data_IF_910904912835
#
_entry.id   IF_910904912835
#
_cell.length_a   1.000
_cell.length_b   1.000
_cell.length_c   1.000
_cell.angle_alpha   90.00
_cell.angle_beta   90.00
_cell.angle_gamma   90.00
#
_symmetry.space_group_name_H-M   'P 1'
#
loop_
_entity.id
_entity.type
_entity.pdbx_description
1 polymer ?
#
# COMPACT_ATOMS: atom_id res chain seq x y z
N UNK A 1 -7.53 -35.31 38.80
CA UNK A 1 -7.16 -34.47 37.77
C UNK A 1 -7.63 -33.46 37.35
N UNK A 2 -6.68 -32.41 37.77
CA UNK A 2 -7.64 -31.56 37.36
C UNK A 2 -7.09 -30.70 35.69
N UNK A 3 -8.36 -31.06 34.89
CA UNK A 3 -7.68 -30.07 33.74
C UNK A 3 -7.55 -29.13 33.36
N UNK A 4 -6.41 -28.50 34.00
CA UNK A 4 -5.60 -27.01 33.22
C UNK A 4 -6.09 -26.98 31.57
N UNK A 5 -7.39 -26.33 31.58
CA UNK A 5 -7.55 -25.97 30.01
C UNK A 5 -6.20 -24.37 30.23
N UNK A 6 -5.30 -24.19 29.68
CA UNK A 6 -4.45 -23.59 29.57
C UNK A 6 -5.14 -22.01 29.24
N UNK A 7 -5.60 -21.11 30.21
CA UNK A 7 -6.05 -19.86 30.39
C UNK A 7 -5.30 -18.82 28.85
N UNK A 8 -5.57 -19.46 27.59
CA UNK A 8 -5.32 -18.43 26.43
C UNK A 8 -5.86 -17.11 26.77
N UNK A 9 -5.05 -15.84 26.73
CA UNK A 9 -5.41 -14.78 27.63
C UNK A 9 -6.70 -14.63 26.18
N UNK A 10 -7.57 -13.85 26.32
CA UNK A 10 -8.17 -13.47 25.78
C UNK A 10 -7.63 -12.07 25.51
N UNK A 11 -7.01 -11.48 25.56
CA UNK A 11 -5.99 -10.16 25.79
C UNK A 11 -5.06 -10.69 24.19
N UNK A 12 -4.45 -11.70 24.45
CA UNK A 12 -3.49 -11.95 23.23
C UNK A 12 -4.29 -11.86 21.71
N UNK A 13 -6.06 -12.88 21.59
CA UNK A 13 -6.51 -12.63 20.70
C UNK A 13 -7.11 -10.95 20.35
N UNK A 14 -7.60 -10.45 21.59
CA UNK A 14 -7.73 -8.65 20.89
C UNK A 14 -6.46 -8.26 20.69
N UNK A 15 -5.43 -8.30 21.17
CA UNK A 15 -4.21 -7.73 21.09
C UNK A 15 -3.55 -8.08 19.45
N UNK A 16 -4.41 -9.22 18.77
CA UNK A 16 -4.08 -9.24 17.45
C UNK A 16 -4.70 -8.87 16.76
N UNK A 17 -6.12 -8.78 17.10
CA UNK A 17 -7.18 -8.14 16.30
C UNK A 17 -7.08 -6.73 16.64
N UNK A 18 -6.90 -6.18 17.39
CA UNK A 18 -6.36 -4.53 17.17
C UNK A 18 -5.13 -4.18 16.19
N UNK A 19 -4.64 -5.13 16.44
CA UNK A 19 -3.20 -4.64 15.31
C UNK A 19 -3.54 -5.50 13.94
N UNK A 20 -4.74 -5.35 13.69
CA UNK A 20 -5.16 -5.70 12.33
C UNK A 20 -5.92 -5.05 11.92
N UNK A 21 -6.51 -4.51 12.85
CA UNK A 21 -7.38 -2.83 12.73
C UNK A 21 -6.95 -1.95 11.28
N UNK A 22 -5.21 -1.53 11.62
CA UNK A 22 -5.17 -0.72 10.38
C UNK A 22 -4.74 -1.04 9.29
N UNK A 23 -4.74 -2.98 8.90
CA UNK A 23 -4.90 -3.65 7.73
C UNK A 23 -5.97 -3.48 7.43
N UNK A 24 -7.50 -3.38 8.13
CA UNK A 24 -8.66 -3.51 7.68
C UNK A 24 -8.74 -2.08 6.95
N UNK A 25 -8.09 -0.95 7.73
CA UNK A 25 -8.59 0.32 7.16
C UNK A 25 -7.67 0.31 5.82
N UNK A 26 -6.51 0.25 5.42
CA UNK A 26 -5.98 -0.20 4.76
C UNK A 26 -6.69 -0.46 3.60
N UNK A 27 -7.19 -1.48 3.48
CA UNK A 27 -7.84 -2.82 2.58
C UNK A 27 -9.46 -1.99 2.20
N UNK A 28 -9.78 -0.82 2.93
CA UNK A 28 -10.73 -0.24 2.82
C UNK A 28 -10.65 0.99 2.02
N UNK A 29 -9.00 2.10 2.16
CA UNK A 29 -9.16 2.99 1.71
C UNK A 29 -8.22 3.18 0.08
N UNK A 30 -7.70 1.40 -0.16
CA UNK A 30 -6.89 1.35 -1.35
C UNK A 30 -7.96 0.60 -1.88
N UNK A 31 -9.16 0.40 -2.31
CA UNK A 31 -9.46 -0.06 -3.44
C UNK A 31 -9.00 -1.21 -3.42
N UNK A 32 -9.07 -2.18 -2.05
CA UNK A 32 -8.39 -3.57 -1.40
C UNK A 32 -9.55 -4.62 -2.68
N UNK A 33 -8.97 -5.57 -3.10
CA UNK A 33 -9.84 -6.81 -3.55
C UNK A 33 -10.84 -7.00 -3.11
N UNK A 34 -11.73 -7.40 -3.86
CA UNK A 34 -13.22 -7.72 -3.02
C UNK A 34 -13.67 -8.45 -1.72
N UNK A 35 -12.60 -9.45 -1.74
CA UNK A 35 -12.19 -10.35 -0.52
C UNK A 35 -11.32 -10.29 0.38
N UNK A 36 -10.62 -8.83 0.18
CA UNK A 36 -9.77 -8.86 1.12
C UNK A 36 -10.08 -8.75 2.83
N UNK A 37 -11.59 -8.48 2.79
CA UNK A 37 -11.95 -8.37 4.54
C UNK A 37 -12.40 -9.67 4.79
N UNK A 38 -12.67 -10.57 3.72
CA UNK A 38 -13.06 -11.38 4.43
C UNK A 38 -11.81 -12.72 4.35
N UNK A 39 -10.80 -12.44 3.82
CA UNK A 39 -8.80 -12.74 4.24
C UNK A 39 -8.93 -12.86 5.51
N UNK A 40 -9.01 -11.43 5.66
CA UNK A 40 -8.28 -10.22 7.01
C UNK A 40 -9.04 -11.63 8.13
N UNK A 41 -10.62 -11.79 8.00
CA UNK A 41 -11.39 -12.24 8.75
C UNK A 41 -10.98 -13.58 9.12
N UNK A 42 -10.88 -14.47 8.17
CA UNK A 42 -10.50 -15.71 7.99
C UNK A 42 -9.04 -16.19 8.67
N UNK A 43 -8.16 -15.23 8.00
CA UNK A 43 -6.97 -14.90 9.12
C UNK A 43 -6.92 -15.15 10.35
N UNK A 44 -7.76 -14.19 10.92
CA UNK A 44 -7.93 -13.77 12.23
C UNK A 44 -8.69 -14.93 13.13
N UNK A 45 -9.76 -15.67 12.51
CA UNK A 45 -10.11 -16.68 13.40
C UNK A 45 -9.04 -18.16 12.75
N UNK A 46 -8.50 -18.36 11.85
CA UNK A 46 -7.57 -19.55 12.20
C UNK A 46 -6.25 -19.12 12.95
N UNK A 47 -5.68 -17.49 12.98
CA UNK A 47 -4.86 -17.72 14.15
C UNK A 47 -5.11 -17.74 15.74
N UNK A 48 -6.67 -17.56 15.94
CA UNK A 48 -7.06 -17.44 17.43
C UNK A 48 -7.45 -19.01 17.75
N UNK A 49 -7.87 -19.84 16.67
CA UNK A 49 -7.74 -21.60 17.00
C UNK A 49 -6.52 -21.63 17.19
N UNK A 50 -5.38 -21.54 16.51
CA UNK A 50 -4.08 -21.83 16.83
C UNK A 50 -3.16 -21.04 18.18
N UNK A 51 -3.80 -19.99 18.05
CA UNK A 51 -2.83 -19.68 19.66
C UNK A 51 -3.91 -20.09 20.81
N UNK A 52 -5.03 -21.15 20.72
CA UNK A 52 -5.57 -21.52 21.57
C UNK A 52 -5.22 -22.97 21.89
N UNK A 53 -4.18 -23.26 20.71
CA UNK A 53 -3.32 -24.68 21.35
C UNK A 53 -2.03 -24.55 21.26
N UNK A 54 -1.73 -23.12 20.84
CA UNK A 54 0.10 -23.09 21.16
C UNK A 54 0.71 -21.97 21.31
N UNK A 55 1.26 -21.26 22.62
CA UNK A 55 1.75 -20.04 22.95
C UNK A 55 2.97 -19.64 22.31
N UNK A 56 3.67 -20.64 21.85
CA UNK A 56 4.70 -20.27 20.95
C UNK A 56 4.53 -20.31 20.01
N UNK A 57 3.18 -20.11 18.65
CA UNK A 57 2.40 -19.91 18.06
C UNK A 57 2.21 -18.59 17.97
N UNK A 58 1.37 -17.94 19.13
CA UNK A 58 1.16 -16.57 19.41
C UNK A 58 1.83 -15.59 19.19
N UNK A 59 2.96 -15.72 20.17
CA UNK A 59 4.16 -15.04 20.14
C UNK A 59 5.19 -14.80 19.16
N UNK A 60 5.21 -16.08 18.26
CA UNK A 60 5.78 -15.68 16.52
C UNK A 60 5.25 -15.26 15.63
N UNK A 61 3.65 -15.49 15.71
CA UNK A 61 2.85 -14.47 15.24
C UNK A 61 2.28 -13.06 15.22
N UNK A 62 2.26 -12.86 16.76
CA UNK A 62 2.40 -11.71 16.94
C UNK A 62 3.39 -10.53 16.44
N UNK A 63 4.80 -11.01 16.50
CA UNK A 63 5.71 -10.72 16.18
C UNK A 63 6.06 -10.03 14.65
N UNK A 64 5.66 -11.39 13.64
CA UNK A 64 4.85 -11.01 12.29
C UNK A 64 4.30 -10.23 11.81
N UNK A 65 2.87 -9.83 12.82
CA UNK A 65 2.11 -9.03 12.30
C UNK A 65 2.52 -7.53 13.09
N UNK A 66 3.45 -7.50 13.85
CA UNK A 66 3.91 -6.39 14.06
C UNK A 66 5.17 -6.02 12.83
N UNK A 67 5.88 -6.57 12.55
CA UNK A 67 7.11 -6.41 11.61
C UNK A 67 6.07 -5.98 10.07
N UNK A 68 4.31 -6.78 10.15
CA UNK A 68 3.55 -6.51 8.97
C UNK A 68 3.01 -5.15 8.81
N UNK A 69 2.63 -4.48 9.78
CA UNK A 69 2.35 -3.39 10.09
C UNK A 69 3.20 -2.66 10.25
N UNK A 70 4.45 -1.76 11.21
CA UNK A 70 5.53 -1.46 10.74
C UNK A 70 5.35 -0.83 9.20
N UNK A 71 5.59 -2.01 8.03
CA UNK A 71 5.69 -2.19 6.78
C UNK A 71 4.90 -1.07 5.97
N UNK A 72 3.79 -1.57 6.16
CA UNK A 72 2.85 -1.26 5.84
C UNK A 72 2.02 0.39 6.22
N UNK A 73 2.77 1.13 7.35
CA UNK A 73 2.72 2.22 8.10
C UNK A 73 3.73 2.98 7.20
N UNK A 74 4.58 2.13 7.01
CA UNK A 74 5.84 2.88 6.36
C UNK A 74 5.18 3.33 4.54
N UNK A 75 4.72 2.24 4.01
CA UNK A 75 4.69 2.96 2.62
C UNK A 75 2.86 3.61 2.90
N UNK A 76 2.30 3.41 3.22
CA UNK A 76 1.17 4.15 3.72
C UNK A 76 1.44 5.75 3.74
N UNK A 77 2.40 6.36 4.64
CA UNK A 77 2.78 7.31 5.33
C UNK A 77 3.80 8.14 3.89
N UNK A 78 4.43 7.27 2.61
CA UNK A 78 4.56 7.49 1.60
C UNK A 78 3.34 7.97 0.74
N UNK A 79 2.17 7.38 0.67
CA UNK A 79 0.77 7.84 -0.16
C UNK A 79 0.09 9.20 0.54
N UNK A 80 0.64 9.37 1.99
CA UNK A 80 -0.29 10.14 2.73
C UNK A 80 0.44 11.71 2.27
N UNK A 81 2.16 11.60 2.68
CA UNK A 81 2.83 12.45 1.90
C UNK A 81 2.50 13.42 0.56
N UNK A 82 2.63 12.10 -0.67
CA UNK A 82 2.47 12.39 -1.80
C UNK A 82 0.92 13.05 -2.01
N UNK A 83 -0.39 12.49 -1.12
CA UNK A 83 -1.52 13.02 -1.71
C UNK A 83 -1.26 14.90 -1.05
N UNK A 84 -1.19 15.18 -0.23
CA UNK A 84 -0.70 16.23 0.93
C UNK A 84 0.03 16.97 -0.09
N UNK A 85 0.83 16.56 -0.70
CA UNK A 85 2.02 17.84 -1.58
C UNK A 85 1.06 17.60 -2.91
N UNK A 86 0.55 16.78 -3.40
CA UNK A 86 -0.51 16.76 -4.96
C UNK A 86 -1.84 18.09 -4.32
N UNK A 87 -2.11 17.61 -3.08
CA UNK A 87 -3.42 19.05 -2.73
C UNK A 87 -2.63 20.66 -2.19
N UNK A 88 -1.50 20.35 -1.98
CA UNK A 88 -0.66 21.84 -1.82
C UNK A 88 -0.18 22.30 -3.22
N UNK A 89 0.13 21.55 -4.13
CA UNK A 89 0.05 21.82 -5.36
C UNK A 89 -1.47 22.66 -6.16
N UNK A 90 -2.25 21.93 -5.49
CA UNK A 90 -3.76 21.98 -6.40
C UNK A 90 -4.32 22.92 -5.88
N UNK A 91 -4.03 23.62 -4.65
CA UNK A 91 -4.46 24.69 -3.98
C UNK A 91 -4.11 26.16 -4.68
N UNK A 92 -5.35 26.57 -5.38
CA UNK A 92 -5.06 28.11 -5.96
C UNK A 92 -4.18 29.18 -5.31
N UNK A 93 -2.84 29.70 -5.58
CA UNK A 93 -2.62 30.79 -5.11
C UNK A 93 -3.18 31.86 -6.29
N UNK A 94 -3.41 33.09 -6.06
CA UNK A 94 -3.96 33.87 -6.57
C UNK A 94 -4.07 33.92 -8.18
N UNK A 95 -5.28 34.40 -9.07
CA UNK A 95 -5.60 34.47 -10.48
C UNK A 95 -4.08 34.11 -11.41
N UNK A 96 -3.88 33.36 -12.52
CA UNK A 96 -3.43 33.08 -13.43
C UNK A 96 -5.02 32.10 -14.71
N UNK A 97 -5.70 32.95 -15.34
CA UNK A 97 -6.11 32.28 -16.22
C UNK A 97 -5.12 32.32 -17.46
N UNK A 98 -5.44 30.98 -17.53
CA UNK A 98 -4.39 29.90 -19.25
C UNK A 98 -3.62 28.62 -18.21
N UNK A 99 -4.06 27.81 -17.78
CA UNK A 99 -3.99 26.30 -17.46
C UNK A 99 -4.32 25.16 -18.87
N UNK A 100 -3.56 25.55 -19.83
CA UNK A 100 -3.74 24.33 -21.11
C UNK A 100 -4.44 23.31 -20.32
N UNK A 101 -5.38 23.02 -20.49
CA UNK A 101 -6.22 21.78 -20.00
C UNK A 101 -5.47 20.31 -21.11
N UNK A 102 -4.19 19.94 -20.18
CA UNK A 102 -3.66 18.68 -20.95
C UNK A 102 -4.93 17.65 -19.79
N UNK A 103 -4.88 16.32 -20.38
CA UNK A 103 -5.77 15.40 -19.85
C UNK A 103 -4.88 14.96 -18.91
N UNK A 104 -5.36 14.53 -17.41
CA UNK A 104 -5.01 14.23 -16.32
C UNK A 104 -5.03 12.83 -16.45
N UNK A 105 -3.47 11.98 -16.29
CA UNK A 105 -3.68 10.69 -15.79
C UNK A 105 -4.51 9.92 -14.97
N UNK A 106 -5.21 10.60 -13.93
CA UNK A 106 -5.87 10.10 -13.17
C UNK A 106 -7.42 9.44 -13.57
N UNK A 107 -7.78 9.64 -14.55
CA UNK A 107 -9.00 9.44 -15.43
C UNK A 107 -8.44 8.19 -16.20
N UNK A 108 -7.52 7.65 -16.80
CA UNK A 108 -6.98 6.45 -17.27
C UNK A 108 -5.94 5.37 -15.58
N UNK A 109 -5.68 6.15 -15.26
CA UNK A 109 -5.63 5.04 -14.28
C UNK A 109 -6.58 4.55 -12.96
N UNK A 110 -8.25 5.79 -13.08
CA UNK A 110 -8.88 5.36 -12.32
C UNK A 110 -9.58 3.87 -12.31
N UNK A 111 -10.24 3.65 -11.16
CA UNK A 111 -10.56 2.20 -11.33
C UNK A 111 -9.49 0.80 -12.06
N UNK A 112 -8.13 1.09 -12.13
CA UNK A 112 -7.44 0.19 -11.81
C UNK A 112 -6.72 -0.03 -10.94
N UNK A 113 -6.25 -1.75 -11.31
CA UNK A 113 -5.90 -2.31 -9.79
C UNK A 113 -4.96 -3.79 -10.05
N UNK A 114 -3.98 -3.95 -8.99
CA UNK A 114 -2.92 -4.53 -9.22
C UNK A 114 -2.20 -4.79 -10.68
N UNK A 115 -2.12 -5.84 -11.73
CA UNK A 115 -1.46 -6.30 -12.51
C UNK A 115 -1.72 -5.18 -14.05
N UNK A 116 -3.08 -4.68 -13.70
CA UNK A 116 -3.94 -3.60 -15.06
C UNK A 116 -3.02 -2.34 -14.75
N UNK A 117 -3.24 -1.73 -13.79
CA UNK A 117 -2.79 -0.99 -12.84
C UNK A 117 -1.32 -1.26 -13.04
N UNK A 118 -0.46 -2.04 -13.23
CA UNK A 118 1.00 -1.76 -13.16
C UNK A 118 1.44 -1.96 -14.62
N UNK A 119 0.75 -2.48 -15.39
CA UNK A 119 0.85 -2.45 -17.25
C UNK A 119 0.70 -1.11 -17.92
N UNK A 120 -0.18 -0.25 -16.85
CA UNK A 120 -0.74 1.10 -17.60
C UNK A 120 0.25 1.94 -16.80
N UNK A 121 0.69 1.93 -15.69
CA UNK A 121 1.83 2.93 -15.09
C UNK A 121 2.65 2.06 -16.35
N UNK A 122 3.50 1.23 -16.57
CA UNK A 122 4.45 0.82 -17.45
C UNK A 122 3.98 1.33 -18.47
N UNK A 123 3.29 1.92 -19.14
CA UNK A 123 3.09 2.05 -20.55
C UNK A 123 2.55 3.82 -20.46
N UNK A 124 2.22 4.40 -19.27
CA UNK A 124 1.92 5.53 -19.54
C UNK A 124 3.35 6.64 -19.96
N UNK A 125 2.80 7.30 -20.97
CA UNK A 125 4.01 8.39 -21.37
C UNK A 125 3.36 9.92 -21.11
N UNK A 126 4.24 10.62 -20.33
CA UNK A 126 4.21 12.05 -20.06
C UNK A 126 4.72 13.03 -20.79
N UNK A 127 4.22 13.86 -21.26
CA UNK A 127 5.14 14.69 -21.98
C UNK A 127 6.10 15.48 -21.25
N UNK A 128 7.45 15.84 -21.82
CA UNK A 128 8.49 16.37 -20.90
C UNK A 128 7.66 17.46 -20.21
N UNK A 129 6.62 18.33 -21.36
CA UNK A 129 6.10 19.61 -20.54
C UNK A 129 4.85 19.28 -19.57
N UNK A 130 4.30 18.40 -19.39
CA UNK A 130 3.21 17.89 -18.83
C UNK A 130 3.56 18.68 -17.27
N UNK A 131 2.21 18.94 -16.60
CA UNK A 131 2.16 19.84 -15.55
C UNK A 131 2.86 18.92 -14.28
N UNK A 132 3.45 19.66 -13.45
CA UNK A 132 4.09 18.95 -12.14
C UNK A 132 3.04 17.64 -11.02
N UNK A 133 1.71 18.43 -10.79
CA UNK A 133 0.41 17.88 -10.77
C UNK A 133 0.41 16.38 -11.40
N UNK A 134 0.55 16.07 -12.64
CA UNK A 134 0.52 15.01 -13.32
C UNK A 134 1.46 13.69 -12.97
N UNK A 135 2.97 14.46 -12.95
CA UNK A 135 3.57 13.44 -12.41
C UNK A 135 3.29 13.25 -10.94
N UNK A 136 3.45 13.88 -10.06
CA UNK A 136 2.51 13.20 -8.77
C UNK A 136 1.23 12.29 -8.22
N UNK A 137 0.36 12.45 -9.33
CA UNK A 137 -0.89 12.05 -9.59
C UNK A 137 0.03 10.04 -9.93
N UNK A 138 0.60 10.25 -10.98
CA UNK A 138 0.92 8.63 -11.66
C UNK A 138 2.32 7.81 -9.88
N UNK A 139 2.97 8.99 -9.76
CA UNK A 139 3.76 8.97 -8.19
C UNK A 139 2.62 8.20 -7.29
N UNK A 140 1.94 8.78 -7.21
CA UNK A 140 0.90 8.82 -6.17
C UNK A 140 0.27 7.02 -6.45
N UNK A 141 -0.24 7.09 -7.80
CA UNK A 141 -1.15 5.46 -7.80
C UNK A 141 -0.16 4.63 -8.15
N UNK A 142 1.73 4.41 -8.60
CA UNK A 142 2.51 3.75 -8.39
C UNK A 142 2.75 3.59 -6.89
N UNK A 143 3.22 4.49 -5.69
CA UNK A 143 3.07 4.27 -4.58
C UNK A 143 1.69 3.52 -3.95
N UNK A 144 0.83 3.81 -4.12
CA UNK A 144 -0.72 3.00 -3.87
C UNK A 144 -0.49 1.63 -4.01
N UNK A 145 -0.34 1.29 -5.68
CA UNK A 145 -0.01 -0.06 -5.94
C UNK A 145 1.23 -0.78 -4.97
N UNK A 146 2.25 -0.19 -4.60
CA UNK A 146 3.23 -0.68 -3.33
C UNK A 146 2.65 -1.15 -2.07
N UNK A 147 1.75 -0.30 -2.11
CA UNK A 147 0.94 -0.66 -0.73
C UNK A 147 -0.13 -1.84 -0.94
N UNK A 148 -0.66 -1.77 -1.47
CA UNK A 148 -1.40 -3.00 -1.72
C UNK A 148 -0.67 -4.86 -2.19
N UNK A 149 0.52 -4.34 -3.23
CA UNK A 149 1.17 -5.55 -3.19
C UNK A 149 1.77 -5.82 -1.52
N UNK A 150 2.26 -5.03 -0.91
CA UNK A 150 2.94 -4.89 0.40
C UNK A 150 2.16 -5.85 1.27
N UNK A 151 0.19 -5.51 0.94
CA UNK A 151 -0.62 -5.67 1.66
C UNK A 151 -0.95 -7.40 1.79
N UNK A 152 -0.99 -7.19 0.33
CA UNK A 152 -1.31 -9.34 -0.29
C UNK A 152 -0.51 -9.63 -0.01
N UNK A 153 1.21 -9.43 -0.10
CA UNK A 153 2.05 -10.58 0.43
C UNK A 153 2.00 -10.85 2.20
N UNK A 154 2.25 -10.01 2.70
CA UNK A 154 1.53 -9.69 4.20
C UNK A 154 0.32 -10.82 4.53
N UNK A 155 -0.38 -10.80 3.64
CA UNK A 155 -1.66 -11.66 4.12
C UNK A 155 -1.72 -13.08 4.00
N UNK A 156 -0.61 -13.08 2.54
CA UNK A 156 0.22 -14.35 2.18
C UNK A 156 0.76 -15.14 3.07
N UNK A 157 1.81 -14.29 3.53
CA UNK A 157 2.63 -14.73 4.62
C UNK A 157 1.99 -15.16 5.94
N UNK A 158 1.07 -14.49 6.39
CA UNK A 158 0.28 -14.63 7.38
C UNK A 158 -0.43 -15.93 7.13
N UNK A 159 -1.19 -16.31 6.13
CA UNK A 159 -2.17 -17.25 5.72
C UNK A 159 -1.25 -18.48 5.89
N UNK A 160 0.06 -18.65 5.14
CA UNK A 160 0.99 -19.73 5.17
C UNK A 160 1.20 -20.18 6.58
N UNK A 161 1.49 -19.06 7.89
CA UNK A 161 1.90 -19.12 9.16
C UNK A 161 0.47 -20.16 9.56
N UNK A 162 -0.59 -18.96 9.22
CA UNK A 162 -1.71 -19.35 10.22
C UNK A 162 -2.64 -21.15 9.66
N UNK A 163 -2.01 -21.47 8.18
CA UNK A 163 -3.03 -22.93 7.68
C UNK A 163 -1.73 -23.82 7.43
N UNK A 164 -0.85 -23.44 7.32
CA UNK A 164 0.49 -24.45 6.36
C UNK A 164 0.40 -24.39 5.09
N UNK A 165 1.98 -24.84 4.58
CA UNK A 165 1.79 -24.47 3.37
C UNK A 165 1.28 -25.36 2.15
N UNK A 166 0.43 -26.46 2.80
CA UNK A 166 -0.29 -27.51 2.41
C UNK A 166 -1.94 -27.21 1.74
N UNK A 167 -1.58 -25.84 2.53
CA UNK A 167 -3.80 -26.09 3.01
C UNK A 167 -3.84 -25.49 1.07
N UNK A 168 -5.38 -25.92 0.21
CA UNK A 168 -5.74 -25.38 -0.67
C UNK A 168 -6.29 -24.07 -0.64
N UNK A 169 -5.70 -23.12 0.85
CA UNK A 169 -6.27 -21.67 0.80
C UNK A 169 -4.91 -21.04 0.28
N UNK A 170 -3.55 -21.49 0.48
CA UNK A 170 -2.52 -20.40 -0.09
C UNK A 170 -1.91 -21.09 -1.06
N UNK A 171 -2.24 -19.85 -2.12
CA UNK A 171 -1.63 -20.06 -3.76
C UNK A 171 -0.35 -19.38 -3.02
N UNK A 172 0.56 -20.57 -4.67
CA UNK A 172 2.17 -20.38 -4.75
C UNK A 172 2.40 -18.70 -4.97
N UNK A 173 2.96 -17.80 -4.35
CA UNK A 173 3.30 -16.52 -4.51
C UNK A 173 5.02 -16.41 -4.99
N UNK A 174 5.61 -16.01 -5.65
CA UNK A 174 6.37 -15.88 -6.73
C UNK A 174 6.69 -14.51 -5.67
N UNK A 175 7.47 -14.86 -4.59
CA UNK A 175 8.47 -13.66 -4.14
C UNK A 175 9.94 -12.84 -4.76
N UNK A 176 10.46 -13.43 -5.39
CA UNK A 176 11.25 -13.10 -6.25
C UNK A 176 10.18 -11.79 -7.43
N UNK A 177 9.31 -12.12 -8.22
CA UNK A 177 8.64 -11.57 -8.81
C UNK A 177 8.17 -10.21 -8.09
N UNK A 178 7.78 -10.37 -7.18
CA UNK A 178 6.84 -9.53 -6.57
C UNK A 178 8.42 -8.22 -5.82
N UNK A 179 9.25 -9.00 -5.75
CA UNK A 179 10.42 -8.31 -5.22
C UNK A 179 10.88 -7.26 -6.32
N UNK A 180 11.10 -7.85 -7.58
CA UNK A 180 11.31 -6.93 -8.53
C UNK A 180 10.07 -6.23 -9.21
N UNK A 181 9.28 -6.38 -9.15
CA UNK A 181 7.92 -5.64 -9.10
C UNK A 181 8.14 -4.16 -8.30
N UNK A 182 8.27 -4.35 -7.17
CA UNK A 182 8.02 -3.72 -5.64
C UNK A 182 9.70 -2.35 -5.92
N UNK A 183 10.64 -3.07 -6.61
CA UNK A 183 11.68 -2.40 -7.27
C UNK A 183 11.66 -1.37 -8.66
N UNK A 184 10.47 -2.08 -9.10
CA UNK A 184 10.53 -1.35 -10.15
C UNK A 184 9.42 -0.23 -10.37
N UNK A 185 8.18 -0.43 -9.06
CA UNK A 185 7.47 0.51 -8.67
C UNK A 185 8.22 1.49 -7.70
N UNK A 186 9.27 1.35 -7.30
CA UNK A 186 9.76 2.49 -6.39
C UNK A 186 10.88 3.46 -7.14
N UNK A 187 11.57 2.92 -7.99
CA UNK A 187 12.02 3.19 -9.05
C UNK A 187 11.10 4.28 -9.86
N UNK A 188 10.59 3.97 -10.32
CA UNK A 188 9.23 4.77 -11.44
C UNK A 188 8.62 6.01 -9.87
N UNK A 189 8.58 5.62 -8.73
CA UNK A 189 7.72 6.77 -8.65
C UNK A 189 8.76 8.11 -7.68
N UNK A 190 9.75 7.36 -7.39
CA UNK A 190 11.26 8.38 -7.71
C UNK A 190 11.39 8.92 -8.82
N UNK A 191 11.52 8.67 -9.75
CA UNK A 191 11.48 9.34 -11.24
C UNK A 191 10.34 10.34 -10.92
N UNK A 192 9.42 9.94 -11.39
CA UNK A 192 8.06 10.77 -11.10
C UNK A 192 7.97 12.31 -10.19
N UNK A 193 8.15 11.65 -8.89
CA UNK A 193 8.45 13.11 -7.77
C UNK A 193 9.59 13.91 -8.48
N UNK A 194 11.06 13.15 -8.86
CA UNK A 194 11.75 14.46 -9.81
C UNK A 194 11.53 15.05 -10.82
N UNK A 195 10.63 14.75 -11.67
CA UNK A 195 10.08 15.00 -12.82
C UNK A 195 8.74 15.93 -11.80
N UNK A 196 8.28 16.01 -11.25
CA UNK A 196 7.30 16.84 -10.51
C UNK A 196 8.19 18.02 -10.10
N UNK A 197 8.83 17.74 -9.07
CA UNK A 197 9.98 18.80 -8.46
C UNK A 197 10.37 19.87 -9.88
N UNK A 198 11.47 19.21 -11.11
CA UNK A 198 11.62 19.87 -11.72
C UNK A 198 10.79 20.44 -13.20
N UNK A 199 9.42 20.02 -13.33
CA UNK A 199 8.58 20.80 -14.13
C UNK A 199 8.03 22.10 -12.83
N UNK A 200 8.05 21.76 -11.53
CA UNK A 200 7.85 23.17 -11.10
C UNK A 200 8.47 24.00 -10.55
N UNK A 201 9.90 23.65 -10.69
CA UNK A 201 10.88 24.83 -10.57
C UNK A 201 11.37 25.57 -12.44
N UNK A 202 10.80 24.77 -13.36
CA UNK A 202 10.77 25.36 -14.47
C UNK A 202 9.61 26.64 -14.81
N UNK A 203 9.06 26.62 -13.68
CA UNK A 203 7.80 27.59 -13.90
C UNK A 203 7.92 29.00 -13.12
N UNK A 204 9.04 28.49 -12.22
CA UNK A 204 9.04 29.63 -10.95
C UNK A 204 9.99 31.00 -12.09
N UNK A 205 9.26 32.44 -12.55
CA UNK A 205 10.05 33.07 -12.98
C UNK A 205 11.45 33.24 -11.82
N UNK A 206 13.17 33.32 -13.16
CA UNK A 206 14.22 33.80 -12.33
C UNK A 206 13.96 35.42 -12.75
N UNK A 207 13.85 35.79 -10.82
CA UNK A 207 12.90 37.23 -10.92
C UNK A 207 12.66 37.65 -9.64
N UNK A 208 14.33 37.25 -8.62
CA UNK A 208 14.80 38.43 -7.81
C UNK A 208 16.47 38.37 -7.40
N UNK A 209 16.88 39.39 -8.57
CA UNK A 209 17.53 39.88 -8.29
C UNK A 209 17.74 41.41 -8.15
N UNK A 210 17.93 41.68 -6.85
CA UNK A 210 17.93 43.26 -6.42
C UNK A 210 19.47 43.08 -5.66
#
# INVERSE_FOLDING_TARGET
MSTVWPAIDMEVIEAIIARAKPLLKVSMDSHAQPDALERISRLLGGAAVNCIFDATFADRFKGTLDDLVDKLEHDTRKVDNLTAHLQAMRRPKDHCKGSRRGVSPAGQLAGLHGNDLFRTLMTLQLPATAPAEFYLEVALAAQSLIVHDQFDISMHVCERIVFGANSTVTKEYNFMAFKDHRNTLEKYVREHIDLAAAAANSRRPTGLAK
#
